data_IF_394261577098
#
_entry.id   IF_394261577098
#
_cell.length_a   1.000
_cell.length_b   1.000
_cell.length_c   1.000
_cell.angle_alpha   90.00
_cell.angle_beta   90.00
_cell.angle_gamma   90.00
#
_symmetry.space_group_name_H-M   'P 1'
#
loop_
_entity.id
_entity.type
_entity.pdbx_description
1 polymer ?
#
# COMPACT_ATOMS: atom_id res chain seq x y z
N UNK A 1 19.99 30.77 -13.45
CA UNK A 1 20.37 29.45 -14.20
C UNK A 1 18.99 29.99 -14.99
N UNK A 2 18.72 29.86 -16.27
CA UNK A 2 17.22 30.17 -17.14
C UNK A 2 16.95 28.56 -17.36
N UNK A 3 15.97 27.61 -17.19
CA UNK A 3 15.38 26.42 -17.10
C UNK A 3 14.94 26.74 -18.60
N UNK A 4 15.12 25.91 -20.15
CA UNK A 4 14.21 25.36 -20.99
C UNK A 4 12.80 25.50 -20.84
N UNK A 5 12.38 26.37 -21.77
CA UNK A 5 10.58 26.80 -21.88
C UNK A 5 10.45 25.50 -21.97
N UNK A 6 9.24 24.70 -21.64
CA UNK A 6 8.49 23.98 -21.59
C UNK A 6 7.09 24.21 -22.28
N UNK A 7 7.02 23.41 -23.52
CA UNK A 7 5.79 23.63 -24.02
C UNK A 7 4.50 22.96 -23.79
N UNK A 8 3.61 24.15 -23.03
CA UNK A 8 2.35 23.73 -22.82
C UNK A 8 1.23 23.83 -23.30
N UNK A 9 1.09 23.84 -24.31
CA UNK A 9 0.01 24.20 -25.56
C UNK A 9 -1.10 23.81 -25.32
N UNK A 10 -2.24 24.30 -25.26
CA UNK A 10 -3.46 23.57 -25.22
C UNK A 10 -3.44 22.20 -25.91
N UNK A 11 -3.20 22.14 -27.55
CA UNK A 11 -3.11 21.19 -28.03
C UNK A 11 -2.09 19.95 -27.30
N UNK A 12 -1.06 20.12 -26.79
CA UNK A 12 -0.14 19.16 -26.52
C UNK A 12 -1.02 18.91 -24.75
N UNK A 13 -1.70 19.67 -24.24
CA UNK A 13 -2.18 19.25 -22.74
C UNK A 13 -3.57 18.45 -23.44
N UNK A 14 -4.27 18.68 -24.29
CA UNK A 14 -5.47 17.74 -24.72
C UNK A 14 -4.60 16.36 -24.67
N UNK A 15 -3.87 16.32 -25.98
CA UNK A 15 -3.73 14.40 -26.06
C UNK A 15 -3.19 13.98 -24.41
N UNK A 16 -2.18 14.65 -24.11
CA UNK A 16 -1.87 13.71 -22.73
C UNK A 16 -3.17 13.56 -21.92
N UNK A 17 -4.07 14.61 -21.73
CA UNK A 17 -5.31 14.86 -20.70
C UNK A 17 -6.47 12.93 -21.44
N UNK A 18 -6.14 13.47 -22.47
CA UNK A 18 -7.18 12.25 -23.02
C UNK A 18 -6.35 10.96 -23.13
N UNK A 19 -4.91 10.66 -23.24
CA UNK A 19 -4.00 9.71 -22.62
C UNK A 19 -3.88 9.21 -21.11
N UNK A 20 -4.28 10.26 -20.40
CA UNK A 20 -4.52 9.88 -18.97
C UNK A 20 -5.99 9.67 -19.14
N UNK A 21 -6.49 9.95 -19.17
CA UNK A 21 -8.29 9.33 -19.51
C UNK A 21 -8.25 7.97 -19.83
N UNK A 22 -7.35 7.54 -20.72
CA UNK A 22 -7.68 6.01 -21.24
C UNK A 22 -7.07 5.30 -20.12
N UNK A 23 -5.84 5.45 -19.91
CA UNK A 23 -5.24 4.67 -19.01
C UNK A 23 -5.76 4.39 -17.60
N UNK A 24 -6.82 5.69 -17.44
CA UNK A 24 -7.37 5.62 -16.24
C UNK A 24 -8.90 4.52 -16.12
N UNK A 25 -9.24 4.95 -17.61
CA UNK A 25 -10.72 4.31 -17.85
C UNK A 25 -10.45 2.65 -18.03
N UNK A 26 -9.65 2.33 -18.53
CA UNK A 26 -8.91 1.18 -18.78
C UNK A 26 -8.98 0.30 -17.36
N UNK A 27 -8.08 0.82 -16.66
CA UNK A 27 -8.02 0.23 -14.99
C UNK A 27 -9.14 0.16 -14.41
N UNK A 28 -10.46 1.16 -14.82
CA UNK A 28 -11.26 1.06 -13.68
C UNK A 28 -12.19 -0.06 -14.27
N UNK A 29 -12.50 0.03 -16.03
CA UNK A 29 -12.83 -1.37 -16.49
C UNK A 29 -12.73 -2.67 -16.04
N UNK A 30 -11.58 -3.15 -15.24
CA UNK A 30 -10.46 -4.22 -14.89
C UNK A 30 -11.12 -5.17 -15.71
N UNK A 31 -10.54 -5.08 -17.40
CA UNK A 31 -10.55 -5.79 -18.88
C UNK A 31 -9.50 -7.24 -17.88
N UNK A 32 -9.88 -7.90 -18.70
CA UNK A 32 -9.14 -9.13 -18.43
C UNK A 32 -8.53 -9.32 -19.55
N UNK A 33 -6.74 -9.96 -19.53
CA UNK A 33 -6.02 -10.09 -20.45
C UNK A 33 -6.65 -10.65 -22.27
N UNK A 34 -7.74 -11.25 -21.71
CA UNK A 34 -7.82 -12.15 -23.10
C UNK A 34 -9.41 -10.70 -23.85
N UNK A 35 -9.89 -9.64 -23.39
CA UNK A 35 -10.30 -8.92 -23.08
C UNK A 35 -9.73 -7.60 -23.63
N UNK A 36 -8.22 -7.78 -23.95
CA UNK A 36 -7.42 -6.39 -24.16
C UNK A 36 -7.24 -7.45 -25.57
N UNK A 37 -6.53 -8.11 -25.70
CA UNK A 37 -6.35 -8.97 -26.83
C UNK A 37 -6.99 -9.31 -27.99
N UNK A 38 -8.53 -9.53 -27.71
CA UNK A 38 -9.87 -9.43 -28.75
C UNK A 38 -9.51 -7.54 -28.79
N UNK A 39 -9.45 -6.50 -28.39
CA UNK A 39 -9.65 -5.32 -28.79
C UNK A 39 -8.47 -5.11 -29.49
N UNK A 40 -7.40 -5.85 -29.28
CA UNK A 40 -5.61 -5.44 -30.21
C UNK A 40 -6.05 -6.15 -31.68
N UNK A 41 -6.85 -7.22 -31.26
CA UNK A 41 -6.40 -8.16 -32.37
C UNK A 41 -7.25 -7.40 -33.81
N UNK A 42 -8.65 -6.97 -32.96
CA UNK A 42 -9.78 -6.40 -33.78
C UNK A 42 -9.39 -4.88 -34.23
N UNK A 43 -8.28 -4.09 -33.76
CA UNK A 43 -8.34 -3.38 -34.15
C UNK A 43 -7.22 -3.36 -35.25
N UNK A 44 -6.39 -4.55 -35.83
CA UNK A 44 -5.74 -4.96 -36.89
C UNK A 44 -6.79 -4.82 -37.73
N UNK A 45 -7.68 -6.01 -37.74
CA UNK A 45 -8.66 -5.71 -38.70
C UNK A 45 -9.64 -4.51 -38.96
N UNK A 46 -9.21 -3.85 -38.56
CA UNK A 46 -9.90 -2.63 -38.96
C UNK A 46 -9.36 -1.27 -38.85
N UNK A 47 -8.45 -1.59 -39.60
CA UNK A 47 -7.15 -0.57 -39.70
C UNK A 47 -7.91 0.94 -40.15
N UNK A 48 -7.54 2.02 -38.98
CA UNK A 48 -7.60 3.66 -39.60
C UNK A 48 -9.26 4.08 -39.37
N UNK A 49 -9.54 4.92 -38.75
CA UNK A 49 -10.77 5.54 -38.60
C UNK A 49 -11.89 5.35 -39.42
N UNK A 50 -11.75 5.56 -40.30
CA UNK A 50 -12.60 5.42 -41.49
C UNK A 50 -13.56 3.85 -41.47
N UNK A 51 -12.73 2.88 -40.84
CA UNK A 51 -13.97 1.66 -39.96
C UNK A 51 -14.09 1.97 -38.67
N UNK A 52 -13.73 2.79 -37.68
CA UNK A 52 -14.13 3.29 -36.66
C UNK A 52 -14.99 2.95 -36.12
N UNK A 53 -16.39 2.74 -36.56
CA UNK A 53 -17.62 2.83 -35.89
C UNK A 53 -18.21 1.13 -35.99
N UNK A 54 -17.21 0.67 -37.02
CA UNK A 54 -17.60 -1.10 -37.42
C UNK A 54 -16.68 -1.61 -36.33
N UNK A 55 -15.48 -1.57 -36.13
CA UNK A 55 -14.03 -1.63 -34.90
C UNK A 55 -15.22 -1.42 -33.92
N UNK A 56 -15.81 -0.65 -32.94
CA UNK A 56 -16.31 0.02 -32.01
C UNK A 56 -17.47 -1.19 -31.52
N UNK A 57 -18.70 -1.75 -32.89
CA UNK A 57 -19.74 -2.59 -32.73
C UNK A 57 -18.90 -3.62 -32.61
N UNK A 58 -17.96 -4.25 -33.46
CA UNK A 58 -17.29 -5.83 -32.97
C UNK A 58 -16.49 -5.84 -31.89
N UNK A 59 -16.00 -4.58 -30.93
CA UNK A 59 -15.84 -4.99 -29.61
C UNK A 59 -16.79 -5.00 -28.49
N UNK A 60 -17.93 -4.03 -28.90
CA UNK A 60 -19.11 -4.26 -27.78
C UNK A 60 -19.97 -6.00 -28.15
N UNK A 61 -19.63 -6.40 -29.25
CA UNK A 61 -20.80 -7.54 -29.65
C UNK A 61 -19.63 -8.62 -28.88
N UNK A 62 -18.73 -8.55 -28.62
CA UNK A 62 -17.74 -9.38 -28.22
C UNK A 62 -17.78 -9.30 -26.16
N UNK A 63 -18.59 -8.46 -25.96
CA UNK A 63 -18.96 -7.92 -24.39
C UNK A 63 -20.31 -8.23 -24.42
N UNK A 64 -21.00 -9.16 -23.99
CA UNK A 64 -22.43 -9.40 -24.08
C UNK A 64 -23.01 -8.65 -22.79
N UNK A 65 -24.06 -7.63 -22.68
CA UNK A 65 -24.59 -7.13 -21.50
C UNK A 65 -25.31 -7.97 -20.35
N UNK A 66 -25.18 -9.16 -20.52
CA UNK A 66 -25.90 -10.18 -19.42
C UNK A 66 -25.39 -10.03 -18.63
N UNK A 67 -24.54 -9.22 -17.92
CA UNK A 67 -24.03 -8.64 -16.22
C UNK A 67 -24.02 -7.59 -16.11
N UNK A 68 -24.48 -6.97 -14.87
CA UNK A 68 -23.88 -5.62 -14.37
C UNK A 68 -22.57 -5.57 -14.90
N UNK A 69 -21.30 -6.53 -14.49
CA UNK A 69 -20.10 -6.18 -14.51
C UNK A 69 -19.41 -5.87 -16.13
N UNK A 70 -19.86 -6.54 -17.27
CA UNK A 70 -19.73 -6.53 -18.76
C UNK A 70 -20.74 -5.38 -19.06
N UNK A 71 -21.91 -4.78 -18.53
CA UNK A 71 -22.59 -3.96 -18.73
C UNK A 71 -21.48 -2.19 -18.50
N UNK A 72 -21.20 -2.19 -17.39
CA UNK A 72 -20.40 -1.54 -16.55
C UNK A 72 -18.99 -1.32 -17.93
N UNK A 73 -18.35 -2.56 -17.64
CA UNK A 73 -17.20 -1.93 -18.82
C UNK A 73 -17.61 -1.66 -20.71
N UNK A 74 -18.99 -1.94 -20.67
CA UNK A 74 -19.34 -1.73 -22.19
C UNK A 74 -19.48 0.09 -21.37
N UNK A 75 -20.01 0.75 -20.89
CA UNK A 75 -20.51 2.24 -20.61
C UNK A 75 -18.82 2.76 -20.80
N UNK A 76 -17.90 2.13 -20.04
CA UNK A 76 -16.74 2.74 -19.99
C UNK A 76 -16.08 2.60 -21.33
N UNK A 77 -15.94 1.57 -22.03
CA UNK A 77 -15.86 1.73 -23.60
C UNK A 77 -16.21 2.74 -24.22
N UNK A 78 -17.94 2.69 -23.99
CA UNK A 78 -18.68 3.72 -24.91
C UNK A 78 -18.01 4.87 -24.88
N UNK A 79 -17.55 5.28 -23.52
CA UNK A 79 -16.98 6.53 -22.85
C UNK A 79 -15.26 6.95 -23.48
N UNK A 80 -14.93 5.92 -23.47
CA UNK A 80 -13.43 5.95 -24.35
C UNK A 80 -13.63 6.29 -25.97
N UNK A 81 -14.81 5.63 -26.49
CA UNK A 81 -14.72 5.54 -28.21
C UNK A 81 -15.14 7.07 -28.46
N UNK A 82 -16.04 7.99 -27.84
CA UNK A 82 -16.58 9.08 -27.85
C UNK A 82 -15.09 9.69 -27.79
N UNK A 83 -14.40 9.73 -27.15
CA UNK A 83 -12.97 10.61 -27.62
C UNK A 83 -12.01 10.39 -28.75
N UNK A 84 -12.51 9.22 -29.14
CA UNK A 84 -11.57 8.90 -30.70
C UNK A 84 -11.76 9.51 -31.86
N UNK A 85 -11.41 10.63 -32.20
CA UNK A 85 -11.63 11.80 -33.11
C UNK A 85 -10.22 11.64 -34.62
N UNK A 86 -9.43 10.68 -34.01
CA UNK A 86 -8.29 10.74 -34.92
C UNK A 86 -7.31 9.58 -34.76
N UNK A 87 -6.84 9.80 -35.71
CA UNK A 87 -5.74 8.08 -35.50
C UNK A 87 -4.93 7.98 -34.58
N UNK A 88 -4.41 9.48 -34.38
CA UNK A 88 -3.27 9.99 -33.05
C UNK A 88 -4.10 9.52 -31.70
N UNK A 89 -5.11 9.43 -31.66
CA UNK A 89 -6.13 9.08 -30.57
C UNK A 89 -6.26 7.67 -30.16
N UNK A 90 -6.46 7.54 -31.65
CA UNK A 90 -6.79 6.01 -31.66
C UNK A 90 -5.50 5.05 -30.88
N UNK A 91 -4.52 5.35 -31.78
CA UNK A 91 -2.95 5.01 -31.20
C UNK A 91 -2.95 5.29 -30.07
N UNK A 92 -3.20 6.39 -29.44
CA UNK A 92 -2.96 6.38 -27.59
C UNK A 92 -3.83 5.71 -26.73
N UNK A 93 -4.90 5.48 -27.31
CA UNK A 93 -5.55 4.44 -26.88
C UNK A 93 -5.40 2.39 -27.06
N UNK A 94 -4.86 2.68 -28.32
CA UNK A 94 -3.97 0.92 -28.32
C UNK A 94 -2.87 1.31 -27.97
N UNK A 95 -1.78 1.79 -27.16
CA UNK A 95 -0.92 2.26 -26.93
C UNK A 95 -1.21 2.15 -25.14
N UNK A 96 -2.31 2.54 -24.96
CA UNK A 96 -2.88 2.49 -23.60
C UNK A 96 -3.06 0.81 -23.12
N UNK A 97 -4.13 0.32 -24.06
CA UNK A 97 -3.95 -1.23 -23.34
C UNK A 97 -2.96 -2.15 -23.83
N UNK A 98 -2.02 -1.97 -24.15
CA UNK A 98 -0.45 -2.66 -24.36
C UNK A 98 -0.06 -2.15 -22.65
N UNK A 99 0.61 -0.89 -22.93
CA UNK A 99 0.93 -0.46 -21.38
C UNK A 99 -0.06 -1.17 -19.89
N UNK A 100 -1.39 -1.13 -20.26
CA UNK A 100 -2.16 -1.91 -19.19
C UNK A 100 -1.32 -3.43 -18.56
N UNK A 101 -0.71 -4.06 -19.66
CA UNK A 101 -0.70 -5.23 -19.59
C UNK A 101 0.64 -5.16 -19.18
N UNK A 102 1.75 -4.26 -19.61
CA UNK A 102 2.85 -3.83 -18.74
C UNK A 102 2.79 -3.88 -17.40
N UNK A 103 1.58 -3.16 -17.13
CA UNK A 103 1.73 -2.42 -16.07
C UNK A 103 1.43 -3.65 -14.49
N UNK A 104 0.78 -4.76 -14.55
CA UNK A 104 0.98 -5.71 -13.62
C UNK A 104 2.03 -6.45 -13.66
N UNK A 105 2.60 -6.85 -14.73
CA UNK A 105 3.95 -6.91 -14.31
C UNK A 105 5.36 -5.68 -13.61
N UNK A 106 5.17 -5.12 -14.10
CA UNK A 106 5.90 -3.99 -13.46
C UNK A 106 5.44 -3.52 -11.45
N UNK A 107 4.27 -3.96 -11.49
CA UNK A 107 3.79 -4.16 -10.08
C UNK A 107 4.20 -5.11 -9.05
N UNK A 108 4.11 -6.24 -9.91
CA UNK A 108 4.64 -7.54 -8.87
C UNK A 108 6.11 -7.15 -8.98
N UNK A 109 7.12 -6.94 -9.91
CA UNK A 109 7.99 -6.69 -10.01
C UNK A 109 8.63 -6.02 -8.57
N UNK A 110 7.85 -4.69 -8.71
CA UNK A 110 7.85 -3.83 -7.16
C UNK A 110 7.36 -4.14 -6.30
N UNK A 111 6.53 -5.36 -5.86
CA UNK A 111 6.50 -5.57 -4.69
C UNK A 111 7.50 -6.91 -4.48
N UNK A 112 8.13 -7.75 -5.37
CA UNK A 112 9.14 -8.56 -5.13
C UNK A 112 10.56 -7.97 -3.96
N UNK A 113 10.56 -7.21 -4.13
CA UNK A 113 11.46 -6.28 -3.37
C UNK A 113 11.20 -6.05 -1.67
N UNK A 114 9.21 -6.63 -1.27
CA UNK A 114 9.05 -7.28 0.00
C UNK A 114 9.38 -8.16 0.24
N UNK A 115 9.29 -9.32 -0.73
CA UNK A 115 10.22 -10.32 -0.22
C UNK A 115 11.45 -10.40 0.02
N UNK A 116 12.29 -9.90 -0.58
CA UNK A 116 13.82 -9.82 0.16
C UNK A 116 13.96 -8.88 1.95
N UNK A 117 13.09 -8.23 2.29
CA UNK A 117 12.69 -7.61 3.47
C UNK A 117 12.37 -8.83 4.47
N UNK A 118 11.14 -9.69 3.99
CA UNK A 118 10.90 -10.72 5.06
C UNK A 118 12.03 -11.29 5.72
N UNK A 119 12.91 -11.63 5.01
CA UNK A 119 14.52 -12.81 5.33
C UNK A 119 14.75 -11.91 6.37
N UNK A 120 15.05 -10.81 6.37
CA UNK A 120 15.40 -9.75 7.49
C UNK A 120 14.64 -9.36 8.96
N UNK A 121 12.91 -9.66 9.13
CA UNK A 121 12.24 -9.48 9.54
C UNK A 121 11.99 -11.58 10.64
N UNK A 122 12.76 -12.37 10.06
CA UNK A 122 12.72 -13.56 10.57
C UNK A 122 13.52 -13.09 12.02
N UNK A 123 15.07 -12.39 12.32
CA UNK A 123 15.87 -12.50 13.15
C UNK A 123 15.56 -11.59 14.17
N UNK A 124 14.37 -10.19 13.61
CA UNK A 124 14.26 -9.21 14.70
C UNK A 124 12.94 -10.10 15.48
N UNK A 125 12.52 -8.91 16.84
CA UNK A 125 11.94 -9.05 17.85
C UNK A 125 10.34 -8.03 16.90
N UNK A 126 9.21 -8.90 16.86
CA UNK A 126 7.87 -7.98 15.97
C UNK A 126 7.65 -6.74 16.69
N UNK A 127 8.23 -6.20 17.72
CA UNK A 127 8.27 -5.06 18.65
C UNK A 127 9.49 -4.49 18.66
N UNK A 128 10.06 -4.92 18.51
CA UNK A 128 11.79 -3.91 18.51
C UNK A 128 11.68 -2.77 17.24
N UNK A 129 12.34 -1.64 17.33
CA UNK A 129 12.28 -0.72 16.32
C UNK A 129 12.71 -0.72 15.20
N UNK A 130 13.82 -1.95 14.80
CA UNK A 130 14.36 -2.07 13.47
C UNK A 130 13.13 -2.71 12.62
N UNK A 131 12.73 -3.67 13.39
CA UNK A 131 11.44 -3.90 12.97
C UNK A 131 10.42 -3.68 12.06
N UNK A 132 9.83 -2.55 13.51
CA UNK A 132 8.97 -1.28 13.10
C UNK A 132 9.56 -0.33 11.78
N UNK A 133 10.76 -0.54 11.68
CA UNK A 133 11.46 0.65 10.20
C UNK A 133 11.21 0.01 9.07
N UNK A 134 11.30 -1.42 9.31
CA UNK A 134 11.54 -1.95 7.82
C UNK A 134 9.77 -1.91 7.10
N UNK A 135 9.07 -2.54 8.26
CA UNK A 135 7.38 -2.66 8.09
C UNK A 135 6.96 -1.04 7.30
N UNK A 136 7.54 -0.15 8.22
CA UNK A 136 6.99 1.45 7.66
C UNK A 136 7.67 1.59 6.28
N UNK A 137 9.01 1.20 6.10
CA UNK A 137 9.58 1.66 4.84
C UNK A 137 8.80 0.58 3.58
N UNK A 138 8.66 -0.33 4.01
CA UNK A 138 7.74 -1.33 2.82
C UNK A 138 6.88 -0.47 1.86
N UNK A 139 6.00 -0.07 2.33
CA UNK A 139 5.38 0.72 1.12
C UNK A 139 5.82 1.87 0.28
N UNK A 140 6.69 2.86 1.21
CA UNK A 140 7.63 3.23 0.44
C UNK A 140 8.81 3.09 -0.40
N UNK A 141 9.28 1.94 -0.17
CA UNK A 141 10.18 0.75 -0.90
C UNK A 141 9.31 0.68 -2.25
N UNK A 142 8.64 0.37 -2.10
CA UNK A 142 7.72 -0.28 -3.59
C UNK A 142 7.36 0.80 -4.48
N UNK A 143 6.78 2.05 -3.30
CA UNK A 143 6.38 3.16 -4.35
C UNK A 143 7.65 3.67 -5.44
N UNK A 144 9.13 3.75 -4.23
CA UNK A 144 10.25 4.38 -5.34
C UNK A 144 10.62 3.66 -5.92
N UNK A 145 10.54 2.07 -5.70
CA UNK A 145 11.00 0.78 -6.83
C UNK A 145 10.13 1.17 -7.98
N UNK A 146 8.45 1.13 -8.14
CA UNK A 146 7.92 0.81 -9.19
C UNK A 146 7.89 2.41 -9.81
N UNK A 147 8.39 3.19 -9.45
CA UNK A 147 8.44 4.56 -9.91
C UNK A 147 10.24 4.55 -11.12
N UNK A 148 10.86 3.61 -10.46
CA UNK A 148 12.55 3.75 -10.71
C UNK A 148 11.82 2.55 -12.39
N UNK A 149 11.48 1.45 -11.97
CA UNK A 149 10.98 0.23 -12.84
C UNK A 149 10.26 0.95 -13.96
N UNK A 150 9.10 1.65 -13.79
CA UNK A 150 8.63 3.10 -14.68
C UNK A 150 9.41 3.36 -15.65
N UNK A 151 10.59 4.37 -14.93
CA UNK A 151 11.83 4.85 -15.62
C UNK A 151 12.34 4.12 -16.45
N UNK A 152 12.96 2.96 -15.99
CA UNK A 152 13.74 2.38 -16.57
C UNK A 152 13.38 1.03 -18.09
N UNK A 153 11.96 1.04 -17.91
CA UNK A 153 11.03 0.66 -18.60
C UNK A 153 11.29 1.41 -19.93
N UNK A 154 11.05 2.78 -20.19
CA UNK A 154 11.07 3.90 -20.48
C UNK A 154 12.73 4.38 -21.50
N UNK A 155 13.03 4.29 -20.71
CA UNK A 155 14.35 4.96 -21.32
C UNK A 155 15.26 3.73 -21.72
N UNK A 156 15.37 2.43 -20.92
CA UNK A 156 16.29 1.33 -22.26
C UNK A 156 16.12 -0.08 -21.46
N UNK A 157 15.05 -0.66 -21.97
CA UNK A 157 15.17 -2.04 -21.96
C UNK A 157 16.15 -2.36 -22.82
N UNK A 158 17.09 -2.21 -22.06
CA UNK A 158 18.46 -2.89 -22.54
C UNK A 158 18.48 -4.22 -22.25
N UNK A 159 17.95 -5.06 -21.44
CA UNK A 159 18.17 -6.51 -20.95
C UNK A 159 16.68 -6.84 -20.68
N UNK A 160 16.97 -8.28 -22.24
CA UNK A 160 15.86 -9.46 -22.43
C UNK A 160 14.97 -9.77 -21.39
N UNK A 161 13.96 -9.69 -21.43
CA UNK A 161 12.93 -11.13 -20.82
C UNK A 161 13.40 -12.11 -21.28
N UNK A 162 13.10 -13.25 -20.74
CA UNK A 162 13.47 -14.65 -20.73
C UNK A 162 12.78 -15.41 -21.83
N UNK A 163 11.94 -14.69 -22.79
CA UNK A 163 11.57 -14.74 -24.26
C UNK A 163 11.81 -14.14 -25.18
N UNK A 164 12.36 -14.41 -25.95
CA UNK A 164 12.24 -13.49 -27.69
C UNK A 164 11.30 -12.65 -27.96
N UNK A 165 10.10 -13.85 -27.87
CA UNK A 165 9.16 -12.61 -28.18
C UNK A 165 8.38 -11.61 -27.35
N UNK A 166 8.56 -12.03 -26.12
CA UNK A 166 8.57 -10.80 -25.33
C UNK A 166 9.05 -9.83 -25.15
N UNK A 167 10.17 -9.91 -25.83
CA UNK A 167 11.69 -8.57 -26.38
C UNK A 167 11.00 -7.89 -27.56
N UNK A 168 10.76 -8.84 -28.41
CA UNK A 168 10.51 -8.03 -29.58
C UNK A 168 9.12 -7.15 -29.53
N UNK A 169 7.88 -8.11 -28.31
CA UNK A 169 6.72 -7.26 -28.22
C UNK A 169 7.18 -5.54 -26.88
N UNK A 170 8.22 -5.38 -26.66
CA UNK A 170 8.63 -5.05 -25.42
C UNK A 170 9.43 -3.89 -26.55
N UNK A 171 10.46 -4.47 -27.36
CA UNK A 171 10.53 -3.26 -28.37
C UNK A 171 10.03 -2.43 -29.08
N UNK A 172 8.62 -3.27 -29.80
CA UNK A 172 7.48 -2.30 -30.73
C UNK A 172 7.29 -0.97 -29.45
N UNK A 173 6.82 -1.65 -28.62
CA UNK A 173 6.07 -1.00 -27.36
C UNK A 173 6.63 0.35 -27.15
N UNK A 174 8.06 0.08 -26.71
CA UNK A 174 9.30 1.54 -26.57
C UNK A 174 9.43 2.16 -27.69
N UNK A 175 9.42 2.04 -29.18
CA UNK A 175 9.52 2.44 -30.42
C UNK A 175 8.36 3.41 -30.84
N UNK A 176 6.97 2.43 -30.27
CA UNK A 176 5.33 3.35 -29.86
C UNK A 176 5.66 4.42 -29.54
N UNK A 177 6.22 4.25 -28.16
CA UNK A 177 6.13 5.51 -27.52
C UNK A 177 7.50 6.53 -27.25
N UNK A 178 8.30 6.44 -28.48
CA UNK A 178 9.26 7.44 -29.08
C UNK A 178 8.32 8.10 -29.96
N UNK A 179 7.93 7.46 -30.87
CA UNK A 179 7.20 8.07 -32.19
C UNK A 179 5.85 9.04 -31.55
N UNK A 180 4.95 8.46 -30.19
CA UNK A 180 4.12 9.18 -29.75
C UNK A 180 4.90 10.61 -29.03
N UNK A 181 6.02 10.31 -28.82
CA UNK A 181 6.44 11.44 -28.14
C UNK A 181 7.02 12.59 -29.08
N UNK A 182 7.56 12.50 -29.82
CA UNK A 182 7.39 13.12 -31.54
C UNK A 182 5.98 14.10 -31.78
N UNK A 183 5.06 13.53 -30.99
CA UNK A 183 3.67 13.55 -31.30
C UNK A 183 3.01 14.49 -30.69
N UNK A 184 4.18 14.76 -29.44
CA UNK A 184 3.83 15.46 -27.97
C UNK A 184 3.12 14.77 -27.17
N UNK A 185 2.70 13.72 -27.01
CA UNK A 185 2.47 12.82 -25.90
C UNK A 185 3.56 12.72 -24.74
N UNK A 186 3.84 12.53 -23.81
CA UNK A 186 4.55 12.35 -22.18
C UNK A 186 4.49 10.75 -21.99
N UNK A 187 4.91 9.99 -22.81
CA UNK A 187 4.86 8.05 -22.51
C UNK A 187 4.31 8.22 -20.64
N UNK A 188 5.88 8.30 -20.55
CA UNK A 188 6.46 7.93 -19.01
C UNK A 188 5.68 8.77 -17.77
N UNK A 189 5.70 10.38 -18.09
CA UNK A 189 4.65 10.84 -17.18
C UNK A 189 3.57 10.44 -17.20
N UNK A 190 2.81 10.24 -18.32
CA UNK A 190 1.14 9.96 -17.57
C UNK A 190 1.53 8.25 -17.42
N UNK A 191 1.82 7.72 -17.99
CA UNK A 191 1.80 6.12 -17.45
C UNK A 191 2.08 6.29 -15.62
N UNK A 192 3.49 7.19 -15.73
CA UNK A 192 3.54 6.96 -13.80
C UNK A 192 2.79 7.15 -13.05
N UNK A 193 1.94 8.47 -13.27
CA UNK A 193 0.86 9.21 -12.73
C UNK A 193 -0.05 7.81 -12.02
N UNK A 194 -0.73 7.26 -13.34
CA UNK A 194 -2.05 6.06 -13.52
C UNK A 194 -1.10 4.94 -12.56
N UNK A 195 0.15 5.01 -12.64
CA UNK A 195 1.23 3.25 -11.84
C UNK A 195 0.95 4.10 -10.67
N UNK A 196 1.42 4.71 -10.10
CA UNK A 196 1.38 5.20 -9.04
C UNK A 196 -0.26 5.35 -8.05
N UNK A 197 -1.08 5.49 -8.84
CA UNK A 197 -2.11 5.39 -8.11
C UNK A 197 -2.46 3.84 -7.96
N UNK A 198 -2.07 2.78 -9.01
CA UNK A 198 -2.12 1.70 -8.65
C UNK A 198 -2.02 1.08 -7.79
N UNK A 199 -0.44 1.31 -7.64
CA UNK A 199 0.54 1.39 -6.28
C UNK A 199 -0.29 1.59 -5.59
N UNK A 200 -0.59 2.88 -5.05
CA UNK A 200 -1.13 3.21 -3.88
C UNK A 200 -2.31 2.57 -3.61
N UNK A 201 -3.18 2.16 -4.60
CA UNK A 201 -4.03 1.18 -4.21
C UNK A 201 -3.81 -0.65 -3.28
N UNK A 202 -2.52 -0.81 -4.40
CA UNK A 202 -1.87 -2.17 -3.52
C UNK A 202 -1.46 -2.34 -2.93
N UNK A 203 -0.92 -1.27 -1.93
CA UNK A 203 -0.03 -0.82 -0.90
C UNK A 203 -1.32 -0.98 -0.04
N UNK A 204 -2.40 0.05 -0.13
CA UNK A 204 -3.73 -0.20 1.26
C UNK A 204 -4.37 -1.26 1.25
N UNK A 205 -4.23 -2.18 0.17
CA UNK A 205 -5.20 -3.61 0.48
C UNK A 205 -4.05 -4.50 1.18
N UNK A 206 -2.77 -4.27 0.81
CA UNK A 206 -1.88 -5.41 1.61
C UNK A 206 -1.30 -4.57 2.91
N UNK A 207 -1.91 -3.53 3.42
CA UNK A 207 -1.47 -2.73 4.89
C UNK A 207 -1.62 -3.30 5.75
N UNK A 208 -2.36 -4.98 5.65
CA UNK A 208 -2.71 -5.76 7.13
C UNK A 208 -1.46 -5.67 8.18
N UNK A 209 -0.56 -5.39 8.20
CA UNK A 209 0.70 -5.18 9.49
C UNK A 209 1.01 -3.96 10.43
N UNK A 210 -0.35 -3.56 10.22
CA UNK A 210 -0.68 -2.31 11.59
C UNK A 210 0.34 -2.99 13.00
N UNK A 211 1.00 -1.79 13.55
CA UNK A 211 1.89 -2.21 14.98
C UNK A 211 0.56 -3.04 15.59
N UNK A 212 -0.33 -2.91 15.84
CA UNK A 212 -1.50 -3.96 16.73
C UNK A 212 -1.57 -4.96 16.12
N UNK A 213 -1.78 -5.16 14.63
CA UNK A 213 -1.28 -6.63 14.06
C UNK A 213 -0.13 -7.30 14.95
N UNK A 214 1.01 -7.14 14.63
CA UNK A 214 1.75 -7.56 15.31
C UNK A 214 1.91 -7.42 16.51
N UNK A 215 1.43 -6.78 17.50
CA UNK A 215 1.47 -7.44 19.29
C UNK A 215 0.41 -8.47 19.34
N UNK A 216 -0.69 -8.14 18.53
CA UNK A 216 -1.62 -9.34 18.38
C UNK A 216 -1.19 -11.17 18.19
N UNK A 217 -0.16 -10.81 17.17
CA UNK A 217 0.83 -12.04 16.81
C UNK A 217 1.82 -12.61 18.02
N UNK A 218 2.09 -11.76 18.67
CA UNK A 218 3.46 -11.63 19.59
C UNK A 218 2.69 -12.31 21.40
N UNK A 219 1.41 -11.64 21.55
CA UNK A 219 0.29 -12.35 22.21
C UNK A 219 -0.14 -14.20 22.04
N UNK A 220 -0.69 -13.73 20.57
CA UNK A 220 -1.15 -15.17 20.45
C UNK A 220 0.41 -16.37 20.44
N UNK A 221 1.89 -15.94 19.99
CA UNK A 221 2.78 -17.11 20.03
C UNK A 221 3.24 -16.79 21.94
N UNK A 222 3.03 -15.81 22.24
CA UNK A 222 3.30 -16.19 24.23
C UNK A 222 2.03 -17.11 24.79
N UNK A 223 0.58 -17.60 23.87
CA UNK A 223 -0.30 -18.78 24.12
C UNK A 223 -1.17 -18.22 24.57
N UNK A 224 -1.75 -16.92 24.29
CA UNK A 224 -2.82 -16.50 24.85
C UNK A 224 -3.67 -17.05 23.73
N UNK A 225 -5.14 -17.63 23.74
CA UNK A 225 -6.18 -17.91 22.67
C UNK A 225 -6.60 -16.48 22.21
N UNK A 226 -6.50 -17.04 20.53
CA UNK A 226 -7.27 -16.22 19.67
C UNK A 226 -8.63 -15.50 20.17
N UNK A 227 -9.57 -16.28 20.80
CA UNK A 227 -10.95 -16.22 21.17
C UNK A 227 -10.69 -14.89 22.67
N UNK A 228 -9.77 -14.87 23.74
CA UNK A 228 -9.79 -14.25 24.63
C UNK A 228 -9.50 -12.80 24.45
N UNK A 229 -8.56 -12.39 23.38
CA UNK A 229 -7.65 -11.14 22.85
C UNK A 229 -9.22 -10.42 22.33
N UNK A 230 -9.79 -9.46 22.85
CA UNK A 230 -11.00 -8.63 22.18
C UNK A 230 -10.37 -7.11 21.95
N UNK A 231 -11.15 -6.12 20.75
CA UNK A 231 -11.00 -5.07 21.10
C UNK A 231 -12.19 -4.86 21.96
N UNK A 232 -12.10 -3.94 22.76
CA UNK A 232 -12.82 -3.73 24.02
C UNK A 232 -13.43 -1.82 24.32
N UNK A 233 -14.59 -1.75 24.17
CA UNK A 233 -14.56 -0.26 24.89
C UNK A 233 -14.73 -0.47 26.21
N UNK A 234 -13.99 0.61 26.91
CA UNK A 234 -14.46 0.93 28.24
C UNK A 234 -15.60 0.63 28.59
N UNK A 235 -16.10 0.47 29.53
CA UNK A 235 -17.50 0.57 30.10
C UNK A 235 -18.04 1.82 30.95
N UNK A 236 -16.73 2.48 31.48
CA UNK A 236 -16.95 3.62 32.19
C UNK A 236 -16.65 4.64 31.44
N UNK A 237 -16.36 4.82 30.54
CA UNK A 237 -16.24 5.65 29.12
C UNK A 237 -16.00 5.30 27.77
N UNK A 238 -16.94 5.16 27.64
CA UNK A 238 -17.00 4.35 25.74
C UNK A 238 -16.06 4.96 24.60
N UNK A 239 -15.78 6.16 24.99
CA UNK A 239 -14.80 7.23 24.16
C UNK A 239 -13.56 6.63 24.04
N UNK A 240 -13.19 5.55 25.18
CA UNK A 240 -12.05 5.08 25.67
C UNK A 240 -12.27 3.49 24.63
N UNK A 241 -11.29 2.98 24.22
CA UNK A 241 -11.08 1.79 23.36
C UNK A 241 -9.70 1.26 24.04
N UNK A 242 -9.60 -0.23 24.60
CA UNK A 242 -8.33 -1.06 24.55
C UNK A 242 -8.29 -1.49 23.28
N UNK A 243 -7.04 -1.72 22.53
CA UNK A 243 -6.36 -2.41 21.55
C UNK A 243 -6.54 -3.81 21.78
N UNK A 244 -5.94 -4.29 23.16
CA UNK A 244 -6.47 -5.73 23.20
C UNK A 244 -6.79 -5.97 24.90
N UNK A 245 -7.84 -6.56 25.54
CA UNK A 245 -8.61 -6.87 26.47
C UNK A 245 -8.50 -8.55 26.17
N UNK A 246 -8.22 -9.15 27.29
CA UNK A 246 -7.95 -10.55 27.80
C UNK A 246 -8.04 -10.79 29.44
N UNK A 247 -8.72 -11.76 29.70
CA UNK A 247 -7.99 -12.72 31.03
C UNK A 247 -7.26 -13.17 30.99
N UNK A 248 -6.59 -13.52 31.71
CA UNK A 248 -5.35 -14.78 31.99
C UNK A 248 -5.43 -14.64 33.62
N UNK A 249 -5.14 -16.12 34.08
CA UNK A 249 -5.29 -16.33 35.11
C UNK A 249 -6.13 -16.03 36.49
N UNK A 250 -7.41 -15.36 35.77
CA UNK A 250 -8.02 -14.69 36.54
C UNK A 250 -8.26 -13.78 36.59
N UNK A 251 -7.33 -12.44 35.83
CA UNK A 251 -7.00 -11.39 36.53
C UNK A 251 -7.30 -10.73 34.93
N UNK A 252 -7.55 -9.51 34.78
CA UNK A 252 -7.73 -8.92 33.22
C UNK A 252 -7.01 -8.00 33.40
N UNK A 253 -6.47 -7.87 31.79
CA UNK A 253 -5.72 -7.36 31.05
C UNK A 253 -5.87 -6.01 30.61
N UNK A 254 -5.70 -5.37 30.11
CA UNK A 254 -5.88 -4.30 29.38
C UNK A 254 -4.50 -3.75 28.65
N UNK A 255 -4.27 -3.52 27.21
CA UNK A 255 -3.15 -3.03 26.72
C UNK A 255 -4.32 -1.85 25.86
N UNK A 256 -2.77 -1.04 25.89
CA UNK A 256 -3.44 0.30 24.73
C UNK A 256 -1.81 -0.12 23.88
N UNK A 257 -1.66 0.45 22.60
CA UNK A 257 -0.18 0.06 21.42
C UNK A 257 -0.76 1.48 20.73
N UNK A 258 0.34 1.78 20.92
CA UNK A 258 0.78 3.31 20.60
C UNK A 258 2.24 3.50 20.00
N UNK A 259 3.07 3.27 18.43
CA UNK A 259 3.88 3.82 18.22
C UNK A 259 4.77 5.04 19.11
N UNK A 260 4.29 6.01 18.43
CA UNK A 260 4.57 7.34 19.32
C UNK A 260 3.20 7.72 20.46
N UNK A 261 3.86 7.95 21.48
CA UNK A 261 2.45 8.10 22.54
C UNK A 261 2.58 9.85 22.16
N UNK A 262 2.96 10.53 22.16
CA UNK A 262 2.79 12.42 22.42
C UNK A 262 2.30 13.23 23.36
N UNK A 263 1.23 13.58 22.77
CA UNK A 263 0.09 13.59 24.37
C UNK A 263 -0.77 13.33 24.62
N UNK A 264 -0.84 11.72 24.06
CA UNK A 264 -2.31 10.53 23.94
C UNK A 264 -1.53 9.75 25.30
N UNK A 265 -0.78 10.06 25.69
CA UNK A 265 -0.27 9.07 27.03
C UNK A 265 -1.82 9.28 28.31
N UNK A 266 -2.00 10.63 28.04
CA UNK A 266 -3.38 11.17 28.83
C UNK A 266 -4.37 10.43 28.84
N UNK A 267 -5.01 9.60 27.61
CA UNK A 267 -6.02 8.63 27.33
C UNK A 267 -5.94 7.47 27.66
N UNK A 268 -4.74 6.79 28.05
CA UNK A 268 -4.80 5.28 28.68
C UNK A 268 -4.50 5.68 30.14
N UNK A 269 -4.13 6.62 30.51
CA UNK A 269 -3.57 7.12 32.18
C UNK A 269 -5.51 6.86 32.45
N UNK A 270 -6.03 8.30 31.70
CA UNK A 270 -7.53 8.02 32.01
C UNK A 270 -8.37 6.50 32.37
N UNK A 271 -7.85 5.68 31.02
CA UNK A 271 -8.82 4.27 31.13
C UNK A 271 -8.37 3.70 32.37
N UNK A 272 -7.07 4.02 32.78
CA UNK A 272 -6.55 2.72 33.68
C UNK A 272 -7.47 3.42 35.32
N UNK A 273 -7.95 4.44 35.44
CA UNK A 273 -8.45 5.64 36.55
C UNK A 273 -9.43 4.84 36.58
N UNK A 274 -10.38 4.91 35.44
CA UNK A 274 -11.82 4.74 35.74
C UNK A 274 -12.35 3.48 35.08
N UNK A 275 -11.43 2.41 34.42
CA UNK A 275 -11.94 1.01 34.00
C UNK A 275 -11.88 0.33 35.64
N UNK A 276 -12.47 -1.14 35.72
CA UNK A 276 -12.14 -1.85 36.85
C UNK A 276 -11.39 -3.29 35.71
N UNK A 277 -10.20 -2.96 35.72
CA UNK A 277 -8.92 -3.53 35.19
C UNK A 277 -7.80 -4.15 36.35
N UNK A 278 -8.01 -5.10 36.34
CA UNK A 278 -5.97 -5.44 37.25
C UNK A 278 -4.75 -5.06 36.94
N UNK A 279 -4.61 -4.96 35.56
CA UNK A 279 -3.53 -4.67 35.03
C UNK A 279 -3.63 -3.88 33.87
N UNK A 280 -3.09 -2.78 33.61
CA UNK A 280 -2.96 -1.44 32.60
C UNK A 280 -1.38 -1.81 32.04
N UNK A 281 -1.45 -1.90 30.65
CA UNK A 281 -0.35 -2.24 29.86
C UNK A 281 -0.15 -0.92 29.14
N UNK A 282 1.03 -0.52 28.42
CA UNK A 282 0.99 0.68 27.15
C UNK A 282 2.31 -0.33 26.51
N UNK A 283 1.91 -0.81 25.45
CA UNK A 283 2.65 -1.22 24.51
C UNK A 283 3.70 -0.12 23.38
N UNK A 284 4.67 0.43 23.61
CA UNK A 284 4.94 1.36 22.74
C UNK A 284 6.84 1.04 22.08
N UNK A 285 7.18 1.97 20.99
CA UNK A 285 8.41 1.64 20.49
C UNK A 285 9.00 2.92 21.30
N UNK A 286 8.55 3.74 22.11
CA UNK A 286 9.60 4.73 22.85
C UNK A 286 10.65 5.84 22.67
N UNK A 287 10.36 5.72 21.09
CA UNK A 287 11.30 6.80 20.79
C UNK A 287 10.71 8.29 21.17
N UNK A 288 9.45 8.59 21.73
CA UNK A 288 9.38 10.25 21.95
C UNK A 288 9.00 10.02 23.90
N UNK A 289 9.43 9.08 24.34
CA UNK A 289 9.20 8.84 25.99
C UNK A 289 10.39 9.77 26.52
N UNK A 290 10.06 10.53 27.30
CA UNK A 290 10.76 11.50 28.28
C UNK A 290 11.11 10.77 29.67
N UNK A 291 11.91 11.37 30.60
CA UNK A 291 11.47 10.34 32.03
C UNK A 291 10.38 10.98 32.63
N UNK A 292 9.88 12.17 32.17
CA UNK A 292 8.51 12.90 33.24
C UNK A 292 7.55 12.30 32.55
N UNK A 293 7.38 11.99 31.23
CA UNK A 293 6.07 11.27 30.64
C UNK A 293 5.90 9.04 31.18
N UNK A 294 7.13 9.19 31.27
CA UNK A 294 7.12 7.67 31.61
C UNK A 294 7.12 7.71 33.17
N UNK A 295 7.15 8.80 34.58
CA UNK A 295 6.94 9.01 35.56
C UNK A 295 5.72 9.09 35.76
N UNK A 296 4.84 10.16 34.93
CA UNK A 296 3.33 10.69 34.74
C UNK A 296 2.57 8.73 34.87
N UNK A 297 3.13 8.23 33.60
CA UNK A 297 2.48 6.95 33.24
C UNK A 297 2.61 6.01 34.78
N UNK A 298 3.75 5.98 34.57
CA UNK A 298 3.78 4.68 36.16
C UNK A 298 3.17 5.13 37.54
N UNK A 299 2.71 7.00 37.58
CA UNK A 299 2.35 7.32 38.97
C UNK A 299 0.94 6.67 39.12
N UNK A 300 -0.12 6.48 37.66
CA UNK A 300 -1.41 5.71 37.77
C UNK A 300 -0.84 4.34 37.56
N UNK A 301 -0.03 3.53 37.60
CA UNK A 301 0.03 2.29 37.67
C UNK A 301 -0.04 2.00 35.91
N UNK A 302 -0.05 2.15 34.81
CA UNK A 302 0.18 2.01 33.76
C UNK A 302 1.73 1.18 33.70
N UNK A 303 1.54 -0.53 33.11
CA UNK A 303 3.12 -0.76 33.32
C UNK A 303 3.33 -0.64 31.73
N UNK A 304 4.59 -0.24 31.53
CA UNK A 304 5.02 -0.12 30.14
C UNK A 304 6.24 -0.71 29.68
N UNK A 305 5.47 -1.16 28.06
CA UNK A 305 6.63 -1.94 27.51
C UNK A 305 7.16 -1.34 26.07
N UNK A 306 8.49 -1.36 25.87
CA UNK A 306 9.30 -0.40 25.21
C UNK A 306 10.17 -1.52 24.19
N UNK A 307 10.07 -1.04 23.27
CA UNK A 307 11.04 -1.33 22.13
C UNK A 307 12.54 -1.54 22.67
N UNK A 308 13.09 -2.88 22.70
CA UNK A 308 14.35 -3.00 23.29
C UNK A 308 15.34 -2.34 23.11
N UNK A 309 15.73 -2.04 21.88
CA UNK A 309 16.55 -0.89 21.40
C UNK A 309 17.01 0.21 22.16
N UNK A 310 15.45 1.19 22.16
CA UNK A 310 15.32 2.08 23.59
C UNK A 310 15.44 1.71 24.63
N UNK A 311 14.67 0.90 25.50
CA UNK A 311 14.95 0.57 26.61
C UNK A 311 16.33 0.36 27.27
N UNK A 312 17.25 -0.46 26.00
CA UNK A 312 18.25 -0.14 26.13
C UNK A 312 19.45 0.88 26.16
N UNK A 313 18.79 1.55 25.10
CA UNK A 313 20.08 3.39 25.16
C UNK A 313 19.44 4.01 25.74
N UNK A 314 18.20 4.08 27.18
CA UNK A 314 17.64 5.10 27.39
C UNK A 314 18.01 4.63 29.15
N UNK A 315 18.86 4.94 30.20
CA UNK A 315 19.24 4.33 31.31
C UNK A 315 17.87 4.55 32.41
N UNK A 316 17.49 5.80 32.04
CA UNK A 316 15.87 6.35 33.04
C UNK A 316 15.08 5.48 33.15
N UNK A 317 14.92 4.73 31.63
CA UNK A 317 13.85 3.88 31.19
C UNK A 317 14.13 2.58 32.18
N UNK A 318 15.63 2.22 32.77
CA UNK A 318 15.33 0.76 33.66
C UNK A 318 15.61 1.18 34.88
N UNK A 319 15.98 2.41 35.21
CA UNK A 319 15.71 2.74 36.88
C UNK A 319 14.44 3.11 37.01
N UNK A 320 13.27 2.79 36.22
CA UNK A 320 12.47 3.16 36.71
C UNK A 320 11.18 1.79 36.52
N UNK A 321 10.33 1.64 38.25
CA UNK A 321 9.75 0.26 38.19
C UNK A 321 8.10 0.10 37.49
N UNK A 322 8.67 -0.91 36.61
CA UNK A 322 7.16 -1.21 36.15
C UNK A 322 7.25 -0.67 34.75
N UNK A 323 8.47 -0.42 34.29
CA UNK A 323 9.11 -0.27 32.70
C UNK A 323 10.10 -1.46 32.19
N UNK A 324 9.32 -2.12 30.90
CA UNK A 324 10.14 -3.23 31.12
C UNK A 324 10.57 -3.18 29.25
N UNK A 325 11.53 -4.17 28.84
CA UNK A 325 11.94 -4.25 27.38
C UNK A 325 10.75 -5.18 26.67
N UNK A 326 10.22 -4.43 25.59
CA UNK A 326 9.12 -5.92 24.55
C UNK A 326 9.84 -6.87 24.60
N UNK A 327 11.28 -7.25 24.90
CA UNK A 327 11.80 -8.62 24.89
C UNK A 327 11.36 -9.35 25.75
N UNK A 328 10.94 -8.71 27.27
CA UNK A 328 11.11 -9.45 28.36
C UNK A 328 9.42 -10.05 28.44
N UNK A 329 8.30 -9.64 27.54
CA UNK A 329 7.16 -9.71 27.63
C UNK A 329 7.24 -11.46 27.58
N UNK A 330 6.39 -11.97 28.44
CA UNK A 330 6.02 -13.36 28.78
C UNK A 330 5.20 -13.55 29.75
N UNK A 331 4.43 -14.71 29.54
CA UNK A 331 3.48 -15.29 30.42
C UNK A 331 3.64 -14.79 31.70
N UNK A 332 4.85 -15.55 32.44
CA UNK A 332 5.63 -15.21 34.04
C UNK A 332 5.19 -14.30 34.13
N UNK A 333 5.69 -12.69 32.90
CA UNK A 333 5.71 -11.70 33.54
C UNK A 333 4.74 -11.45 34.07
N UNK A 334 3.57 -11.40 33.00
CA UNK A 334 2.44 -11.07 32.79
C UNK A 334 1.85 -11.58 34.06
N UNK A 335 2.06 -12.70 34.71
CA UNK A 335 1.36 -12.69 35.80
C UNK A 335 1.98 -12.44 37.19
N UNK A 336 3.22 -11.76 37.33
CA UNK A 336 3.64 -10.99 38.17
C UNK A 336 3.22 -9.37 38.19
N UNK A 337 2.98 -9.40 37.19
CA UNK A 337 2.29 -7.98 36.99
C UNK A 337 0.50 -8.02 37.37
N UNK A 338 0.39 -9.03 37.72
CA UNK A 338 -1.33 -9.00 38.45
C UNK A 338 -0.76 -9.76 40.00
N UNK A 339 0.50 -9.30 40.49
CA UNK A 339 0.37 -9.71 42.13
C UNK A 339 0.26 -8.63 42.72
#
# INVERSE_FOLDING_TARGET
>A
MKLPKIDLSDEKIDVNLKFYFFLKYIIKAKFADNQIYDILEQSQLFSGLQNIQVFQAAILEKLPANNKTNQNKRNILNDIFVEIDSELILSVFLFSLKLYLIKDLLLEEAKVKRASNLEKLKELNPLSLEYDKITVFNPYSVRVSGSLLCLAFFESLQTGFVSQQTDDFIHKLVQEAQTLLEQGIEPNQIFMLVFNESLNQSITSNSGSDYESRIKSVLLRLGLPASNIQKKHDLADSSTEFDFFFEYNGKTFGISAKRTLRERYKQFIKTAQMSQIDVMIEITLGTDLSKDKVKAIRQHNVYLFVADEIYCSQTYLQSINGVYSCLDLSLDLLDKLAE
#
